data_IF_422185485338
#
_entry.id   IF_422185485338
#
_cell.length_a   1.000
_cell.length_b   1.000
_cell.length_c   1.000
_cell.angle_alpha   90.00
_cell.angle_beta   90.00
_cell.angle_gamma   90.00
#
_symmetry.space_group_name_H-M   'P 1'
#
loop_
_entity.id
_entity.type
_entity.pdbx_description
1 polymer ?
#
# COMPACT_ATOMS: atom_id res chain seq x y z
N UNK A 1 -9.10 4.57 9.29
CA UNK A 1 -9.69 3.63 9.67
C UNK A 1 -8.46 1.99 10.20
N UNK A 2 -8.51 1.55 10.97
CA UNK A 2 -8.08 0.58 11.48
C UNK A 2 -6.79 -0.54 10.85
N UNK A 3 -6.11 -1.51 10.81
CA UNK A 3 -5.13 -1.83 9.68
C UNK A 3 -6.58 -3.45 9.73
N UNK A 4 -6.51 -3.50 10.43
CA UNK A 4 -7.49 -5.35 10.31
C UNK A 4 -9.25 -4.97 9.37
N UNK A 5 -9.58 -3.50 9.54
CA UNK A 5 -10.24 -2.77 8.65
C UNK A 5 -9.52 -2.71 6.93
N UNK A 6 -8.57 -2.37 6.90
CA UNK A 6 -7.95 -2.42 5.45
C UNK A 6 -7.80 -3.35 5.08
N UNK A 7 -7.19 -4.85 5.83
CA UNK A 7 -6.76 -6.24 5.85
C UNK A 7 -8.27 -6.50 5.06
N UNK A 8 -9.69 -6.28 6.02
CA UNK A 8 -10.64 -7.33 5.69
C UNK A 8 -11.18 -6.66 4.05
N UNK A 9 -11.04 -5.12 4.27
CA UNK A 9 -11.61 -4.36 2.92
C UNK A 9 -10.78 -5.19 1.37
N UNK A 10 -9.42 -5.74 1.56
CA UNK A 10 -8.50 -5.41 0.58
C UNK A 10 -8.68 -7.24 0.18
N UNK A 11 -9.27 -8.08 1.01
CA UNK A 11 -9.11 -9.56 1.06
C UNK A 11 -10.50 -9.38 0.12
N UNK A 12 -11.75 -9.26 0.86
CA UNK A 12 -12.39 -8.88 -0.20
C UNK A 12 -12.76 -8.43 -1.26
N UNK A 13 -12.11 -7.58 -1.78
CA UNK A 13 -11.61 -6.62 -3.19
C UNK A 13 -11.29 -7.66 -3.85
N UNK A 14 -10.18 -8.78 -3.47
CA UNK A 14 -9.53 -9.48 -4.02
C UNK A 14 -10.59 -10.83 -4.64
N UNK A 15 -10.84 -11.36 -3.35
CA UNK A 15 -12.04 -12.58 -3.77
C UNK A 15 -13.11 -12.26 -4.48
N UNK A 16 -13.97 -10.99 -4.55
CA UNK A 16 -15.07 -10.21 -5.25
C UNK A 16 -14.51 -10.60 -7.12
N UNK A 17 -12.93 -10.44 -7.26
CA UNK A 17 -12.03 -10.33 -8.30
C UNK A 17 -11.79 -11.78 -9.04
N UNK A 18 -12.23 -12.98 -7.98
CA UNK A 18 -11.94 -14.35 -8.34
C UNK A 18 -10.24 -14.58 -8.08
N UNK A 19 -9.63 -13.87 -7.23
CA UNK A 19 -8.39 -14.10 -6.31
C UNK A 19 -8.89 -15.09 -5.19
N UNK A 20 -7.67 -16.41 -5.23
CA UNK A 20 -7.47 -16.77 -3.96
C UNK A 20 -6.52 -16.16 -3.41
N UNK A 21 -6.87 -15.41 -1.83
CA UNK A 21 -6.85 -14.95 -0.84
C UNK A 21 -6.11 -15.98 0.71
N UNK A 22 -4.78 -15.84 0.72
CA UNK A 22 -4.17 -16.27 1.63
C UNK A 22 -3.84 -15.21 2.20
N UNK A 23 -3.81 -15.44 3.58
CA UNK A 23 -4.01 -14.47 5.46
C UNK A 23 -2.48 -14.73 5.50
N UNK A 24 -1.71 -13.70 6.03
CA UNK A 24 -0.33 -14.19 6.73
C UNK A 24 0.40 -15.18 6.14
N UNK A 25 1.09 -14.67 5.22
CA UNK A 25 1.90 -15.93 4.66
C UNK A 25 3.48 -15.16 5.29
N UNK A 26 4.21 -16.33 5.21
CA UNK A 26 5.63 -16.30 4.77
C UNK A 26 6.38 -15.76 3.82
N UNK A 27 7.19 -14.82 3.52
CA UNK A 27 7.64 -14.24 2.50
C UNK A 27 9.18 -15.36 2.39
N UNK A 28 9.82 -14.69 1.20
CA UNK A 28 10.70 -15.47 0.88
C UNK A 28 11.99 -14.56 1.74
N UNK A 29 12.53 -15.19 2.42
CA UNK A 29 13.55 -15.26 4.00
C UNK A 29 12.75 -15.41 5.50
N UNK A 30 11.61 -15.89 5.56
CA UNK A 30 10.85 -15.64 6.71
C UNK A 30 10.49 -14.68 6.99
N UNK A 31 10.20 -13.64 6.15
CA UNK A 31 9.46 -12.22 6.44
C UNK A 31 8.22 -12.53 6.66
N UNK A 32 6.91 -11.93 7.90
CA UNK A 32 5.58 -11.94 7.69
C UNK A 32 5.24 -11.20 6.80
N UNK A 33 4.15 -11.13 5.61
CA UNK A 33 3.52 -10.37 5.06
C UNK A 33 1.83 -10.69 5.22
N UNK A 34 1.16 -9.68 5.07
CA UNK A 34 -0.27 -9.85 5.58
C UNK A 34 -1.15 -10.50 4.65
N UNK A 35 -0.97 -10.70 3.31
CA UNK A 35 -1.64 -11.44 2.08
C UNK A 35 -0.94 -11.46 0.92
N UNK A 36 -1.25 -12.47 0.45
CA UNK A 36 -0.74 -13.29 -0.81
C UNK A 36 -2.54 -13.57 -1.83
N UNK A 37 -2.63 -12.85 -2.75
CA UNK A 37 -3.60 -13.39 -3.52
C UNK A 37 -3.19 -13.88 -4.66
N UNK A 38 -3.71 -14.59 -5.76
CA UNK A 38 -3.37 -15.52 -6.17
C UNK A 38 -4.85 -15.77 -7.55
N UNK A 39 -4.65 -15.45 -8.57
CA UNK A 39 -5.09 -15.94 -10.08
C UNK A 39 -4.18 -16.18 -11.37
N UNK A 40 -4.72 -17.21 -11.49
CA UNK A 40 -4.00 -17.99 -12.27
C UNK A 40 -2.70 -17.82 -12.47
N UNK A 41 -1.76 -17.14 -13.64
CA UNK A 41 -0.22 -17.00 -13.55
C UNK A 41 -0.02 -15.10 -12.63
N UNK A 42 -1.06 -14.55 -12.21
CA UNK A 42 -0.80 -13.38 -11.98
C UNK A 42 -0.98 -13.56 -10.30
N UNK A 43 -0.23 -13.14 -9.53
CA UNK A 43 0.11 -12.87 -7.94
C UNK A 43 0.13 -11.41 -7.38
N UNK A 44 -0.45 -11.50 -6.15
CA UNK A 44 -0.34 -10.17 -5.72
C UNK A 44 0.06 -10.33 -3.96
N UNK A 45 1.00 -9.77 -4.08
CA UNK A 45 1.81 -9.75 -2.60
C UNK A 45 1.52 -7.94 -1.59
N UNK A 46 0.64 -8.49 -0.71
CA UNK A 46 0.48 -7.02 -0.20
C UNK A 46 0.62 -7.07 1.06
N UNK A 47 1.53 -5.49 1.87
CA UNK A 47 1.27 -5.24 2.96
C UNK A 47 0.19 -4.08 3.44
N UNK A 48 -0.83 -4.34 4.73
CA UNK A 48 -1.87 -3.36 4.25
C UNK A 48 -1.35 -2.56 6.30
N UNK A 49 -1.68 -1.70 5.95
CA UNK A 49 -1.20 0.01 6.98
C UNK A 49 -2.87 0.40 7.38
N UNK A 50 -2.82 0.55 8.89
CA UNK A 50 -3.95 1.87 9.50
C UNK A 50 -3.51 2.83 8.93
N UNK A 51 -4.37 3.71 9.92
CA UNK A 51 -4.27 4.94 10.35
C UNK A 51 -4.32 5.21 11.43
N UNK A 52 -3.35 6.62 12.32
CA UNK A 52 -3.27 6.29 13.63
C UNK A 52 -3.76 7.90 13.77
N UNK A 53 -3.93 7.67 15.61
CA UNK A 53 -4.79 8.38 16.17
C UNK A 53 -3.92 9.67 16.78
N UNK A 54 -2.75 8.76 17.17
CA UNK A 54 -2.12 9.84 18.74
C UNK A 54 -1.35 10.62 18.21
N UNK A 55 -0.30 10.54 16.89
CA UNK A 55 0.95 11.41 16.52
C UNK A 55 1.34 11.04 15.48
N UNK A 56 1.61 12.23 14.38
CA UNK A 56 2.18 12.70 13.59
C UNK A 56 3.48 11.44 13.13
N UNK A 57 4.70 11.18 13.99
CA UNK A 57 5.57 10.22 14.00
C UNK A 57 5.09 8.95 13.81
N UNK A 58 4.11 8.43 13.84
CA UNK A 58 3.38 6.95 14.00
C UNK A 58 3.13 6.68 12.36
N UNK A 59 2.60 7.81 11.17
CA UNK A 59 2.80 7.46 10.06
C UNK A 59 3.49 7.02 9.58
N UNK A 60 4.84 8.19 9.95
CA UNK A 60 5.72 7.87 9.12
C UNK A 60 6.58 6.49 9.49
N UNK A 61 6.81 5.57 11.03
CA UNK A 61 7.14 4.69 11.20
C UNK A 61 5.90 3.49 10.72
N UNK A 62 5.02 4.07 10.93
CA UNK A 62 4.47 2.80 10.09
C UNK A 62 4.27 2.33 8.64
N UNK A 63 4.55 3.47 7.80
CA UNK A 63 4.78 3.63 6.38
C UNK A 63 6.07 2.90 5.92
N UNK A 64 7.10 3.64 6.93
CA UNK A 64 8.38 2.80 6.82
C UNK A 64 8.47 1.77 6.69
N UNK A 65 7.74 1.51 7.86
CA UNK A 65 8.24 -0.15 8.24
C UNK A 65 7.22 -0.80 7.02
N UNK A 66 6.45 -0.67 6.80
CA UNK A 66 5.37 -1.25 5.59
C UNK A 66 6.25 -1.76 4.61
N UNK A 67 6.62 -0.46 4.00
CA UNK A 67 7.76 -0.44 3.15
C UNK A 67 9.28 -1.63 3.14
N UNK A 68 9.70 -1.49 4.27
CA UNK A 68 10.58 -2.51 4.54
C UNK A 68 10.01 -3.80 4.99
N UNK A 69 9.17 -4.02 5.38
CA UNK A 69 8.72 -5.46 5.11
C UNK A 69 8.26 -5.91 3.74
N UNK A 70 7.68 -4.80 2.75
CA UNK A 70 7.30 -5.30 1.72
C UNK A 70 8.54 -5.75 0.63
N UNK A 71 9.84 -4.57 0.71
CA UNK A 71 10.57 -4.81 0.50
C UNK A 71 11.45 -6.24 0.41
N UNK A 72 11.58 -6.21 1.99
CA UNK A 72 12.28 -8.00 1.89
C UNK A 72 12.03 -8.90 1.83
N UNK A 73 10.36 -8.61 1.15
CA UNK A 73 9.57 -10.14 0.90
C UNK A 73 9.86 -10.61 -1.30
N UNK A 74 10.25 -9.23 -1.68
CA UNK A 74 10.71 -9.54 -2.96
C UNK A 74 12.08 -10.14 -3.30
N UNK A 75 11.57 -11.42 -3.72
CA UNK A 75 12.37 -12.32 -3.90
C UNK A 75 12.77 -12.11 -5.87
N UNK A 76 12.02 -11.53 -6.21
CA UNK A 76 11.78 -11.81 -7.54
C UNK A 76 10.85 -10.56 -8.58
N UNK A 77 11.28 -10.04 -9.92
CA UNK A 77 10.80 -8.84 -10.30
C UNK A 77 10.50 -9.51 -11.82
N UNK A 78 9.02 -9.53 -11.77
CA UNK A 78 8.48 -10.25 -13.56
C UNK A 78 6.85 -9.15 -13.52
N UNK A 79 6.40 -9.81 -14.85
CA UNK A 79 5.49 -9.45 -14.84
C UNK A 79 4.14 -10.09 -14.30
N UNK A 80 3.97 -11.25 -13.93
CA UNK A 80 3.03 -11.89 -12.84
C UNK A 80 3.32 -11.16 -11.88
N UNK A 81 4.20 -11.18 -10.99
CA UNK A 81 4.10 -10.87 -9.62
C UNK A 81 4.05 -8.96 -9.23
N UNK A 82 3.05 -8.45 -8.57
CA UNK A 82 2.62 -7.24 -8.27
C UNK A 82 2.97 -6.99 -6.76
N UNK A 83 3.68 -6.15 -6.18
CA UNK A 83 3.45 -5.86 -5.06
C UNK A 83 3.00 -4.87 -4.79
N UNK A 84 2.04 -4.65 -3.55
CA UNK A 84 1.31 -3.14 -3.13
C UNK A 84 1.99 -3.50 -1.53
N UNK A 85 1.88 -2.08 -1.46
CA UNK A 85 1.15 -1.53 -0.21
C UNK A 85 -0.41 -0.76 -0.22
N UNK A 86 -0.84 -1.25 0.88
CA UNK A 86 -2.03 -1.32 1.14
C UNK A 86 -2.16 -0.18 2.42
N UNK A 87 -2.92 1.12 2.10
CA UNK A 87 -3.27 2.40 2.96
C UNK A 87 -4.58 2.94 3.24
N UNK A 88 -5.46 3.32 4.60
CA UNK A 88 -6.65 4.40 4.10
C UNK A 88 -6.14 5.63 3.50
N UNK A 89 -7.04 6.24 2.70
CA UNK A 89 -6.98 6.71 1.83
C UNK A 89 -7.81 8.48 2.49
N UNK A 90 -8.67 8.43 2.12
CA UNK A 90 -9.84 9.06 3.01
C UNK A 90 -9.03 10.53 3.49
N UNK A 91 -8.29 10.47 4.91
CA UNK A 91 -8.11 11.67 5.73
C UNK A 91 -7.09 12.26 4.58
N UNK A 92 -5.87 11.06 4.28
CA UNK A 92 -5.66 12.20 3.21
C UNK A 92 -6.31 13.03 1.85
N UNK A 93 -7.18 12.49 1.40
CA UNK A 93 -7.91 13.78 0.75
C UNK A 93 -8.75 14.67 1.16
N UNK A 94 -9.00 14.64 2.33
CA UNK A 94 -9.99 15.32 3.43
C UNK A 94 -8.89 16.29 3.90
N UNK A 95 -7.58 16.15 3.35
CA UNK A 95 -6.77 17.49 4.43
C UNK A 95 -6.26 17.56 5.81
N UNK A 96 -6.75 15.98 5.97
CA UNK A 96 -6.72 15.91 7.23
C UNK A 96 -5.30 15.90 8.14
N UNK A 97 -5.05 16.29 9.03
CA UNK A 97 -3.79 16.77 10.14
C UNK A 97 -3.07 15.15 10.39
N UNK A 98 -3.59 14.40 10.68
CA UNK A 98 -3.56 13.30 11.32
C UNK A 98 -3.63 12.31 9.83
N UNK A 99 -2.75 12.06 9.01
CA UNK A 99 -2.73 11.41 7.78
C UNK A 99 -1.17 10.84 6.72
N UNK A 100 -2.14 9.70 5.60
CA UNK A 100 -0.79 10.02 4.93
C UNK A 100 -0.16 11.30 4.03
N UNK A 101 -0.65 12.13 4.19
CA UNK A 101 0.28 13.64 3.07
C UNK A 101 1.38 13.56 4.45
N UNK A 102 1.71 13.06 5.58
CA UNK A 102 2.98 13.58 6.33
C UNK A 102 3.67 12.46 5.73
N UNK A 103 3.62 11.85 4.99
CA UNK A 103 4.73 10.84 4.77
C UNK A 103 4.88 10.62 2.90
N UNK A 104 3.55 10.34 2.32
CA UNK A 104 3.58 10.07 1.13
C UNK A 104 4.26 11.23 0.04
N UNK A 105 4.50 12.37 -0.02
CA UNK A 105 4.84 13.21 -0.33
C UNK A 105 6.10 13.34 -0.30
N UNK A 106 6.94 12.83 0.48
CA UNK A 106 8.48 12.22 1.18
C UNK A 106 8.98 11.67 0.05
N UNK A 107 8.47 10.31 -0.48
CA UNK A 107 8.55 9.33 -1.32
C UNK A 107 8.66 10.21 -2.77
N UNK A 108 8.03 11.64 -3.34
CA UNK A 108 7.70 11.80 -4.67
C UNK A 108 8.99 11.72 -5.58
N UNK A 109 10.11 12.13 -5.20
CA UNK A 109 11.15 11.67 -5.55
C UNK A 109 12.00 9.86 -5.41
N UNK A 110 11.23 9.39 -5.24
CA UNK A 110 12.22 7.89 -5.02
C UNK A 110 11.37 7.01 -6.16
N UNK A 111 12.77 6.51 -6.84
CA UNK A 111 12.10 5.55 -7.65
C UNK A 111 11.92 3.85 -7.63
N UNK A 112 12.27 3.94 -6.12
CA UNK A 112 11.67 2.21 -5.72
C UNK A 112 10.49 2.06 -5.88
N UNK A 113 9.49 2.80 -6.13
CA UNK A 113 7.69 1.96 -6.83
C UNK A 113 8.13 1.46 -8.02
N UNK A 114 8.51 2.72 -9.07
CA UNK A 114 8.91 1.99 -10.08
C UNK A 114 9.82 0.61 -10.42
N UNK A 115 11.10 0.60 -9.77
CA UNK A 115 11.90 -0.16 -9.73
C UNK A 115 11.43 -1.43 -9.34
N UNK A 116 11.21 -1.83 -8.12
CA UNK A 116 10.62 -2.81 -7.50
C UNK A 116 9.17 -3.28 -7.80
N UNK A 117 8.86 -2.46 -9.01
CA UNK A 117 7.35 -2.90 -9.47
C UNK A 117 6.32 -2.68 -7.90
N UNK A 118 6.52 -2.07 -7.18
CA UNK A 118 5.53 -1.57 -5.92
C UNK A 118 3.95 -0.69 -6.31
N UNK A 119 3.20 -0.93 -6.26
CA UNK A 119 1.95 -0.41 -6.43
C UNK A 119 1.37 0.13 -5.16
N UNK A 120 0.78 0.85 -5.25
CA UNK A 120 -0.20 1.18 -3.98
C UNK A 120 -1.15 1.49 -4.15
N UNK A 121 -1.88 1.14 -3.30
CA UNK A 121 -3.62 0.62 -3.13
C UNK A 121 -4.24 1.45 -1.82
N UNK A 122 -5.00 2.19 -2.51
CA UNK A 122 -5.89 3.31 -1.54
C UNK A 122 -6.97 2.87 -1.00
N UNK A 123 -7.73 2.77 0.02
CA UNK A 123 -8.84 2.20 0.38
C UNK A 123 -9.62 3.27 0.57
N UNK A 124 -10.50 3.47 0.72
CA UNK A 124 -11.69 4.76 1.03
C UNK A 124 -12.78 3.91 2.23
N UNK A 125 -13.26 5.27 2.79
CA UNK A 125 -14.31 4.79 4.72
C UNK A 125 -15.58 4.10 3.48
N UNK A 126 -15.62 4.61 2.12
CA UNK A 126 -16.97 4.05 1.56
C UNK A 126 -16.54 2.56 0.73
N UNK A 127 -15.54 1.47 1.38
CA UNK A 127 -14.58 0.57 1.10
C UNK A 127 -14.35 0.58 -0.67
N UNK A 128 -14.04 1.62 -1.31
CA UNK A 128 -14.00 1.84 -3.08
C UNK A 128 -12.18 1.62 -2.56
N UNK A 129 -11.61 0.83 -3.38
CA UNK A 129 -10.42 0.64 -3.76
C UNK A 129 -9.92 1.07 -5.05
N UNK A 130 -9.03 1.54 -5.13
CA UNK A 130 -7.76 2.22 -6.25
C UNK A 130 -6.89 1.75 -6.11
N UNK A 131 -5.77 1.75 -7.43
CA UNK A 131 -4.65 0.82 -7.55
C UNK A 131 -4.34 2.00 -8.53
N UNK A 132 -2.67 2.46 -7.90
CA UNK A 132 -2.10 3.20 -8.24
C UNK A 132 -1.02 2.82 -8.66
N UNK A 133 -0.86 2.09 -10.10
CA UNK A 133 0.11 1.33 -10.47
C UNK A 133 1.75 2.12 -10.42
N UNK A 134 2.69 1.35 -10.36
CA UNK A 134 4.02 1.38 -9.79
C UNK A 134 4.79 2.38 -11.10
N UNK A 135 4.49 2.25 -11.98
CA UNK A 135 5.03 3.64 -13.06
C UNK A 135 3.98 5.16 -12.45
N UNK A 136 2.84 4.92 -12.20
CA UNK A 136 2.10 6.30 -12.20
C UNK A 136 2.54 6.75 -10.63
N UNK A 137 2.98 5.64 -9.58
CA UNK A 137 2.86 6.20 -8.42
C UNK A 137 3.89 7.87 -8.33
N UNK A 138 4.74 7.57 -8.75
CA UNK A 138 5.70 9.56 -8.32
C UNK A 138 4.86 10.12 -9.05
N UNK A 139 4.11 9.99 -9.82
CA UNK A 139 3.45 11.23 -10.62
C UNK A 139 2.11 11.69 -9.50
N UNK A 140 1.62 9.88 -8.76
CA UNK A 140 0.52 10.33 -8.06
C UNK A 140 1.28 11.39 -6.84
N UNK A 141 2.29 11.24 -6.52
CA UNK A 141 3.03 11.59 -5.28
C UNK A 141 3.10 12.96 -5.04
N UNK A 142 3.76 13.21 -6.60
CA UNK A 142 4.21 14.78 -6.94
C UNK A 142 2.69 15.53 -6.50
N UNK A 143 1.41 15.05 -7.60
CA UNK A 143 0.67 15.76 -7.22
C UNK A 143 0.04 16.05 -5.70
N UNK A 144 -0.16 15.31 -4.83
CA UNK A 144 0.21 15.71 -3.40
C UNK A 144 1.01 16.41 -2.42
N UNK A 145 1.91 16.18 -3.03
CA UNK A 145 2.94 17.51 -2.77
C UNK A 145 2.80 18.68 -3.04
N UNK A 146 1.95 19.40 -4.36
CA UNK A 146 1.49 20.51 -5.08
C UNK A 146 0.31 20.90 -4.29
N UNK A 147 -0.77 20.00 -3.87
CA UNK A 147 -1.99 20.48 -2.76
C UNK A 147 -1.90 20.73 -1.38
N UNK A 148 -0.38 20.61 -0.86
CA UNK A 148 0.45 21.00 0.05
C UNK A 148 0.07 22.63 0.66
N UNK A 149 1.16 22.73 -0.79
CA UNK A 149 1.56 24.51 -1.08
C UNK A 149 0.34 25.33 -1.72
N UNK A 150 -0.58 25.01 -1.92
CA UNK A 150 -2.07 25.69 -2.12
C UNK A 150 -2.64 26.15 -0.93
#
# INVERSE_FOLDING_TARGET
>A
MQEFKVERIIKEWFKKRGYIVEEEFLGPGGNKIDMRARKNQEQWIVEAKGDYDRNTAQYQVNFDTGIGQLVKSISTVNENISYAICIPFTRTEQHKRLSYRLILPKYSESIVFERLNINLILIRDDRSVEVVESKNVRKFLKNLKKSQKS
#
